data_IF_698022984895
#
_entry.id   IF_698022984895
#
_cell.length_a   1.000
_cell.length_b   1.000
_cell.length_c   1.000
_cell.angle_alpha   90.00
_cell.angle_beta   90.00
_cell.angle_gamma   90.00
#
_symmetry.space_group_name_H-M   'P 1'
#
loop_
_entity.id
_entity.type
_entity.pdbx_description
1 polymer ?
#
# COMPACT_ATOMS: atom_id res chain seq x y z
N UNK A 1 -4.00 5.48 11.91
CA UNK A 1 -3.11 4.33 11.09
C UNK A 1 -1.86 4.48 10.37
N UNK A 2 -0.88 3.30 11.04
CA UNK A 2 0.08 3.76 10.62
C UNK A 2 0.83 3.48 9.60
N UNK A 3 2.15 3.23 8.47
CA UNK A 3 2.36 2.48 7.94
C UNK A 3 2.57 0.84 7.80
N UNK A 4 2.92 0.44 9.11
CA UNK A 4 2.98 -0.82 9.91
C UNK A 4 1.80 -1.47 9.70
N UNK A 5 0.51 -0.61 10.06
CA UNK A 5 -0.49 -1.03 10.15
C UNK A 5 -0.84 -1.43 8.82
N UNK A 6 -0.87 -0.96 8.01
CA UNK A 6 -0.91 -1.27 6.24
C UNK A 6 -0.14 -1.96 5.53
N UNK A 7 1.71 -2.22 6.50
CA UNK A 7 2.24 -3.02 5.93
C UNK A 7 1.54 -4.71 6.30
N UNK A 8 1.04 -4.56 7.48
CA UNK A 8 0.87 -5.85 8.35
C UNK A 8 -0.73 -6.44 7.57
N UNK A 9 -1.58 -5.37 7.24
CA UNK A 9 -2.70 -6.06 6.26
C UNK A 9 -2.55 -6.55 5.04
N UNK A 10 -1.25 -5.77 4.22
CA UNK A 10 -0.72 -6.54 2.69
C UNK A 10 -0.12 -7.70 2.91
N UNK A 11 0.46 -7.92 4.21
CA UNK A 11 1.40 -8.89 4.68
C UNK A 11 0.40 -10.50 4.71
N UNK A 12 -0.70 -10.25 5.35
CA UNK A 12 -2.08 -10.92 5.75
C UNK A 12 -2.60 -11.01 4.07
N UNK A 13 -2.69 -10.25 3.72
CA UNK A 13 -4.04 -10.84 2.57
C UNK A 13 -3.11 -11.32 1.47
N UNK A 14 -2.11 -10.78 0.77
CA UNK A 14 -1.01 -10.96 -0.12
C UNK A 14 -0.63 -12.22 0.59
N UNK A 15 -0.67 -13.15 1.33
CA UNK A 15 0.07 -14.04 1.96
C UNK A 15 1.63 -13.97 1.72
N UNK A 16 2.03 -13.04 2.42
CA UNK A 16 3.79 -12.66 1.94
C UNK A 16 4.16 -11.89 3.47
N UNK A 17 5.55 -12.37 3.62
CA UNK A 17 6.27 -11.91 4.70
C UNK A 17 7.44 -11.14 4.25
N UNK A 18 8.25 -10.49 3.26
CA UNK A 18 8.62 -9.53 3.23
C UNK A 18 7.69 -8.38 2.64
N UNK A 19 7.46 -7.59 3.15
CA UNK A 19 6.30 -6.38 3.41
C UNK A 19 6.60 -5.57 4.34
N UNK A 20 7.20 -4.37 4.51
CA UNK A 20 7.92 -3.55 4.96
C UNK A 20 7.33 -2.23 5.11
N UNK A 21 7.37 -1.52 6.40
CA UNK A 21 7.21 -0.10 6.34
C UNK A 21 7.85 0.86 6.59
N UNK A 22 7.75 1.64 5.41
CA UNK A 22 8.66 3.16 5.48
C UNK A 22 10.41 2.60 4.72
N UNK A 23 10.55 1.39 4.49
CA UNK A 23 11.57 0.55 3.54
C UNK A 23 11.44 -0.55 3.24
N UNK A 24 12.74 -0.87 2.11
CA UNK A 24 12.53 -2.51 2.18
C UNK A 24 14.24 -2.92 2.25
N UNK A 25 13.75 -4.49 2.04
CA UNK A 25 15.18 -5.04 2.42
C UNK A 25 16.33 -4.82 0.73
N UNK A 26 16.96 -4.18 0.93
CA UNK A 26 17.55 -4.66 -0.52
C UNK A 26 18.81 -5.68 -1.31
N UNK A 27 18.52 -6.37 -0.53
CA UNK A 27 19.04 -7.80 -0.45
C UNK A 27 18.51 -8.76 -0.68
N UNK A 28 16.84 -8.67 -0.68
CA UNK A 28 16.05 -9.67 -1.06
C UNK A 28 15.47 -8.65 -2.64
N UNK A 29 15.35 -10.06 -3.85
CA UNK A 29 14.83 -9.67 -4.51
C UNK A 29 13.42 -9.47 -4.88
N UNK A 30 12.75 -10.31 -3.99
CA UNK A 30 10.72 -10.12 -3.62
C UNK A 30 10.72 -9.65 -2.49
N UNK A 31 10.58 -8.44 -2.61
CA UNK A 31 9.76 -7.42 -1.32
C UNK A 31 8.56 -7.04 -1.88
N UNK A 32 7.96 -5.98 -0.71
CA UNK A 32 7.11 -5.24 -0.59
C UNK A 32 7.63 -4.10 0.30
N UNK A 33 7.31 -3.03 -0.29
CA UNK A 33 7.18 -1.63 0.61
C UNK A 33 6.55 -0.75 0.89
N UNK A 34 5.69 -0.59 1.87
CA UNK A 34 4.80 0.76 2.09
C UNK A 34 5.75 2.30 2.44
N UNK A 35 5.17 3.34 1.56
CA UNK A 35 5.52 4.38 1.96
C UNK A 35 4.44 5.67 1.91
N UNK A 36 4.80 6.52 2.65
CA UNK A 36 3.83 7.65 2.97
C UNK A 36 3.77 8.35 0.99
N UNK A 37 2.58 8.55 0.18
CA UNK A 37 2.82 9.39 -1.04
C UNK A 37 3.43 10.74 -1.05
N UNK A 38 3.66 10.88 -2.10
CA UNK A 38 5.18 12.39 -1.91
C UNK A 38 4.18 13.26 -1.91
N UNK A 39 2.96 13.27 -2.51
CA UNK A 39 2.04 14.17 -2.45
C UNK A 39 0.79 13.86 -1.92
N UNK A 40 0.56 14.27 -0.66
CA UNK A 40 -1.01 14.00 0.33
C UNK A 40 -1.62 15.07 0.25
N UNK A 41 -2.77 14.82 0.31
CA UNK A 41 -3.94 16.23 0.33
C UNK A 41 -4.53 16.21 1.80
N UNK A 42 -4.66 17.82 2.33
CA UNK A 42 -5.20 17.47 3.61
C UNK A 42 -6.40 16.41 3.87
N UNK A 43 -6.31 15.73 4.92
CA UNK A 43 -7.81 14.87 5.23
C UNK A 43 -8.98 15.99 5.43
N UNK A 44 -10.03 15.14 4.46
CA UNK A 44 -11.27 15.69 4.80
C UNK A 44 -12.15 15.41 5.76
N UNK A 45 -12.47 16.59 6.73
CA UNK A 45 -12.67 16.32 8.31
C UNK A 45 -13.76 17.33 8.35
N UNK A 46 -15.06 16.88 8.96
CA UNK A 46 -16.45 17.38 9.08
C UNK A 46 -16.23 18.42 9.92
N UNK A 47 -17.12 19.39 10.01
CA UNK A 47 -17.29 20.53 10.57
C UNK A 47 -16.63 20.03 12.28
N UNK A 48 -17.12 18.92 12.95
CA UNK A 48 -17.10 18.60 14.23
C UNK A 48 -15.82 17.93 14.75
N UNK A 49 -14.85 17.94 13.01
CA UNK A 49 -13.11 17.89 13.77
C UNK A 49 -13.47 16.09 13.84
N UNK A 50 -11.93 15.65 14.04
CA UNK A 50 -12.04 13.88 13.52
C UNK A 50 -13.20 13.34 14.70
N UNK A 51 -13.48 13.99 15.89
CA UNK A 51 -13.98 12.68 16.43
C UNK A 51 -15.74 12.82 15.91
N UNK A 52 -16.01 13.49 14.81
CA UNK A 52 -17.31 13.42 14.25
C UNK A 52 -16.87 12.96 12.86
N UNK A 53 -15.48 12.68 12.49
CA UNK A 53 -15.56 12.30 11.19
C UNK A 53 -15.10 10.66 11.09
N UNK A 54 -16.33 10.30 10.46
CA UNK A 54 -16.49 8.75 11.00
C UNK A 54 -15.13 8.30 10.12
N UNK A 55 -15.03 8.36 8.06
CA UNK A 55 -13.94 7.59 7.67
C UNK A 55 -12.88 8.91 7.03
N UNK A 56 -11.75 8.25 7.39
CA UNK A 56 -10.74 9.18 7.30
C UNK A 56 -9.69 8.25 5.85
N UNK A 57 -8.78 9.30 5.23
CA UNK A 57 -8.19 8.85 4.26
C UNK A 57 -6.82 8.66 4.51
N UNK A 58 -5.79 7.65 3.96
CA UNK A 58 -4.45 7.36 3.77
C UNK A 58 -3.52 7.68 2.64
N UNK A 59 -3.07 8.35 2.33
CA UNK A 59 -2.07 8.22 1.16
C UNK A 59 -1.32 7.38 1.05
N UNK A 60 -1.01 6.79 0.59
CA UNK A 60 0.67 5.67 0.42
C UNK A 60 0.89 5.40 -0.52
N UNK A 61 2.31 5.26 -1.24
CA UNK A 61 3.04 4.19 -2.00
C UNK A 61 3.52 2.81 -1.94
N UNK A 62 2.97 2.03 -2.80
CA UNK A 62 3.09 0.50 -2.41
C UNK A 62 4.47 0.54 -3.45
N UNK A 63 5.52 0.11 -3.21
CA UNK A 63 6.57 0.03 -3.61
C UNK A 63 7.13 -1.49 -4.10
N UNK A 64 6.86 -2.47 -5.40
CA UNK A 64 6.81 -3.58 -5.69
C UNK A 64 8.12 -4.18 -6.36
N UNK A 65 9.18 -4.39 -5.51
CA UNK A 65 10.39 -4.88 -5.75
C UNK A 65 10.50 -6.56 -6.05
N UNK A 66 11.02 -6.34 -7.44
CA UNK A 66 9.90 -8.09 -7.37
C UNK A 66 11.17 -8.85 -8.28
N UNK A 67 11.69 -9.03 -9.43
CA UNK A 67 12.73 -9.40 -9.84
C UNK A 67 13.46 -8.86 -10.79
N UNK A 68 14.40 -9.46 -11.87
CA UNK A 68 15.18 -8.68 -12.75
C UNK A 68 14.45 -9.00 -14.00
N UNK A 69 13.38 -9.98 -14.37
CA UNK A 69 12.69 -10.42 -15.05
C UNK A 69 11.58 -9.30 -15.44
N UNK A 70 11.45 -8.43 -16.75
CA UNK A 70 10.45 -7.23 -16.29
C UNK A 70 8.78 -7.92 -16.47
N UNK A 71 8.73 -8.54 -17.43
CA UNK A 71 7.62 -9.26 -17.33
C UNK A 71 6.86 -9.75 -16.15
N UNK A 72 7.73 -10.80 -15.62
CA UNK A 72 6.97 -11.25 -14.20
C UNK A 72 6.88 -10.49 -13.50
N UNK A 73 7.73 -9.11 -13.30
CA UNK A 73 7.38 -7.91 -12.41
C UNK A 73 6.07 -6.86 -12.67
N UNK A 74 5.75 -7.14 -14.23
CA UNK A 74 4.84 -6.36 -14.29
C UNK A 74 3.48 -6.97 -14.23
N UNK A 75 3.66 -8.29 -14.50
CA UNK A 75 2.67 -9.60 -13.33
C UNK A 75 2.28 -9.60 -12.23
N UNK A 76 3.40 -9.29 -11.20
CA UNK A 76 2.98 -9.38 -10.24
C UNK A 76 2.44 -7.99 -9.91
N UNK A 77 2.98 -6.93 -10.22
CA UNK A 77 2.53 -5.68 -9.73
C UNK A 77 0.95 -5.45 -10.23
N UNK A 78 0.65 -5.75 -11.54
CA UNK A 78 -1.00 -6.46 -11.57
C UNK A 78 -1.55 -7.17 -10.55
N UNK A 79 -1.40 -8.45 -9.96
CA UNK A 79 -1.71 -9.31 -9.39
C UNK A 79 -1.81 -8.30 -8.24
N UNK A 80 -0.72 -7.45 -7.55
CA UNK A 80 -0.89 -6.82 -6.07
C UNK A 80 -2.23 -5.74 -6.57
N UNK A 81 -2.08 -4.76 -7.32
CA UNK A 81 -3.10 -4.27 -8.02
C UNK A 81 -4.58 -4.44 -8.21
N UNK A 82 -4.83 -5.91 -8.56
CA UNK A 82 -6.07 -6.13 -8.38
C UNK A 82 -6.45 -6.81 -6.83
N UNK A 83 -5.82 -6.92 -6.01
CA UNK A 83 -6.01 -7.65 -4.82
C UNK A 83 -6.39 -6.56 -3.98
N UNK A 84 -5.73 -5.17 -4.01
CA UNK A 84 -5.58 -3.69 -3.01
C UNK A 84 -6.91 -3.46 -3.61
N UNK A 85 -6.90 -3.36 -4.98
CA UNK A 85 -8.77 -2.99 -5.12
C UNK A 85 -9.76 -3.14 -4.95
N UNK A 86 -9.51 -5.06 -5.03
CA UNK A 86 -10.99 -5.79 -4.31
C UNK A 86 -10.86 -5.71 -2.50
N UNK A 87 -10.09 -4.91 -1.70
CA UNK A 87 -10.32 -5.11 -0.25
C UNK A 87 -11.00 -3.93 0.28
N UNK A 88 -12.44 -5.11 0.74
CA UNK A 88 -13.52 -4.51 1.51
C UNK A 88 -13.43 -4.87 2.84
N UNK A 89 -14.06 -3.74 3.51
CA UNK A 89 -14.32 -4.27 5.24
C UNK A 89 -12.59 -4.64 5.78
N UNK A 90 -11.62 -4.72 5.80
CA UNK A 90 -10.50 -5.37 6.42
C UNK A 90 -10.67 -4.83 7.87
N UNK A 91 -10.61 -5.72 9.01
CA UNK A 91 -10.65 -5.49 10.17
C UNK A 91 -9.33 -5.55 10.45
N UNK A 92 -8.68 -4.56 10.80
CA UNK A 92 -7.33 -4.44 11.37
C UNK A 92 -7.13 -4.50 13.30
N UNK A 93 -6.35 -4.44 13.67
CA UNK A 93 -6.36 -3.67 15.11
C UNK A 93 -6.78 -1.90 15.19
N UNK A 94 -7.62 -2.11 15.74
CA UNK A 94 -8.04 -0.66 16.16
C UNK A 94 -8.53 0.07 14.78
N UNK A 95 -8.82 -0.44 14.04
CA UNK A 95 -9.24 0.35 12.42
C UNK A 95 -10.02 -0.95 11.82
N UNK A 96 -10.89 -0.44 10.91
CA UNK A 96 -11.42 -1.73 9.24
C UNK A 96 -11.51 -0.30 8.45
N UNK A 97 -10.30 -1.18 7.05
CA UNK A 97 -10.08 -0.32 6.02
C UNK A 97 -11.37 -0.78 5.13
N UNK A 98 -12.10 0.44 4.64
CA UNK A 98 -13.34 0.28 3.80
C UNK A 98 -13.13 -0.15 2.79
N UNK A 99 -12.28 0.48 1.91
CA UNK A 99 -11.67 0.22 0.39
C UNK A 99 -10.11 0.69 0.39
N UNK A 100 -9.96 0.80 -1.00
CA UNK A 100 -8.77 1.23 -1.14
C UNK A 100 -9.14 1.79 -2.69
N UNK A 101 -8.77 3.26 -2.88
CA UNK A 101 -8.65 3.78 -4.50
C UNK A 101 -7.38 4.08 -5.12
N UNK A 102 -6.95 2.82 -5.77
CA UNK A 102 -5.82 2.78 -6.48
C UNK A 102 -5.74 2.92 -8.06
N UNK A 103 -4.33 3.57 -8.08
CA UNK A 103 -4.14 4.51 -9.37
C UNK A 103 -3.01 2.92 -10.50
N UNK A 104 -2.96 2.71 -11.47
CA UNK A 104 -2.33 1.50 -12.06
C UNK A 104 -0.71 1.83 -12.01
N UNK A 105 -0.41 0.37 -11.51
CA UNK A 105 0.78 0.47 -11.50
C UNK A 105 1.75 0.96 -12.44
N UNK A 106 3.09 1.95 -12.27
CA UNK A 106 3.65 2.33 -12.93
C UNK A 106 5.42 1.92 -12.79
N UNK A 107 5.83 1.40 -13.67
CA UNK A 107 7.36 1.01 -13.11
C UNK A 107 8.05 2.26 -13.24
N UNK A 108 9.00 2.15 -12.10
CA UNK A 108 10.11 3.24 -11.82
C UNK A 108 11.68 2.75 -11.83
N UNK A 109 11.66 1.84 -12.92
CA UNK A 109 13.08 1.42 -13.31
C UNK A 109 13.67 -0.05 -12.89
N UNK A 110 14.85 0.01 -12.30
CA UNK A 110 15.42 -1.02 -11.76
C UNK A 110 16.35 -0.41 -10.28
N UNK A 111 16.70 -1.36 -9.69
CA UNK A 111 17.87 -0.83 -8.66
C UNK A 111 19.02 -1.00 -9.02
N UNK A 112 19.76 -1.04 -8.27
CA UNK A 112 21.42 -1.10 -8.66
C UNK A 112 21.96 -2.80 -8.69
N UNK A 113 21.10 -3.15 -8.89
CA UNK A 113 21.21 -5.00 -8.97
C UNK A 113 20.27 -5.46 -9.92
N UNK A 114 19.63 -4.10 -10.69
CA UNK A 114 18.54 -4.95 -12.05
C UNK A 114 17.32 -5.04 -11.36
N UNK A 115 16.98 -5.19 -10.63
CA UNK A 115 15.57 -5.61 -10.32
C UNK A 115 14.40 -4.82 -10.28
N UNK A 116 14.07 -5.07 -11.00
CA UNK A 116 12.80 -4.00 -11.64
C UNK A 116 11.77 -4.01 -10.35
N UNK A 117 11.02 -2.38 -10.12
CA UNK A 117 10.34 -1.65 -9.03
C UNK A 117 9.43 -1.29 -9.95
N UNK A 118 8.00 -1.71 -9.48
CA UNK A 118 7.13 -0.99 -9.80
C UNK A 118 6.29 0.14 -8.20
N UNK A 119 5.28 1.11 -8.42
CA UNK A 119 5.06 1.77 -7.54
C UNK A 119 3.01 1.80 -8.28
N UNK A 120 2.34 1.65 -7.20
CA UNK A 120 0.94 1.50 -7.19
C UNK A 120 1.12 3.23 -5.94
N UNK A 121 0.44 4.10 -6.38
CA UNK A 121 -0.12 5.15 -5.28
C UNK A 121 -1.74 4.70 -4.95
N UNK A 122 -1.74 4.71 -3.69
CA UNK A 122 -3.36 4.56 -3.20
C UNK A 122 -4.08 5.30 -1.84
N UNK A 123 -4.94 5.68 -2.13
CA UNK A 123 -5.35 5.85 -0.89
C UNK A 123 -6.68 5.12 -0.23
N UNK A 124 -6.32 4.93 1.11
CA UNK A 124 -6.82 3.81 2.01
C UNK A 124 -8.42 4.71 2.72
N UNK A 125 -8.82 4.40 2.86
CA UNK A 125 -10.31 4.71 3.45
C UNK A 125 -10.50 4.14 4.07
N UNK A 126 -10.80 4.64 5.91
CA UNK A 126 -10.71 3.59 7.05
C UNK A 126 -11.36 4.55 8.11
N UNK A 127 -11.94 3.95 8.98
CA UNK A 127 -12.18 3.93 9.94
C UNK A 127 -11.56 3.62 11.26
N UNK A 128 -11.49 4.37 12.64
CA UNK A 128 -11.06 3.73 13.69
C UNK A 128 -12.52 3.07 15.19
N UNK A 129 -11.95 2.03 14.88
CA UNK A 129 -12.61 1.28 16.02
C UNK A 129 -12.63 2.08 17.29
N UNK A 130 -13.59 1.79 18.13
CA UNK A 130 -13.60 2.45 19.17
C UNK A 130 -13.66 1.60 20.01
#
# INVERSE_FOLDING_TARGET
MTLLNIADMLSDILDLQDVYAGTIDGNLDKCIGVYNAKTSKPQRICIGGKACTKTLEKHISVLIHWTDIPTQAEIKAQSVLDILSDIRQYKGDGFTVKYLECKESVSVGRDERGVCEYVIEATVYYERNE
#
